data_IF_607187090452
#
_entry.id   IF_607187090452
#
_cell.length_a   1.000
_cell.length_b   1.000
_cell.length_c   1.000
_cell.angle_alpha   90.00
_cell.angle_beta   90.00
_cell.angle_gamma   90.00
#
_symmetry.space_group_name_H-M   'P 1'
#
loop_
_entity.id
_entity.type
_entity.pdbx_description
1 polymer ?
#
# COMPACT_ATOMS: atom_id res chain seq x y z
N UNK A 1 -47.94 -22.79 10.81
CA UNK A 1 -47.00 -23.13 10.45
C UNK A 1 -46.31 -22.29 9.86
N UNK A 2 -46.71 -21.99 8.41
CA UNK A 2 -45.35 -21.35 8.07
C UNK A 2 -44.56 -19.46 8.20
N UNK A 3 -45.82 -19.07 9.22
CA UNK A 3 -44.91 -17.59 9.70
C UNK A 3 -44.11 -18.24 10.80
N UNK A 4 -44.46 -19.50 11.78
CA UNK A 4 -43.00 -19.73 12.89
C UNK A 4 -42.08 -20.24 12.30
N UNK A 5 -41.85 -21.27 10.80
CA UNK A 5 -40.81 -21.37 10.15
C UNK A 5 -39.99 -19.55 9.74
N UNK A 6 -40.83 -18.88 9.20
CA UNK A 6 -40.25 -17.49 8.29
C UNK A 6 -39.58 -16.82 9.89
N UNK A 7 -40.19 -16.85 11.04
CA UNK A 7 -39.71 -15.81 12.53
C UNK A 7 -38.27 -16.75 12.73
N UNK A 8 -38.62 -18.54 12.31
CA UNK A 8 -37.40 -19.01 12.91
C UNK A 8 -36.15 -18.76 11.81
N UNK A 9 -36.32 -18.56 10.79
CA UNK A 9 -35.35 -18.08 9.48
C UNK A 9 -34.32 -16.97 9.81
N UNK A 10 -35.74 -16.00 9.79
CA UNK A 10 -35.20 -14.47 10.51
C UNK A 10 -34.41 -14.58 12.23
N UNK A 11 -34.59 -15.24 12.76
CA UNK A 11 -33.89 -15.03 14.42
C UNK A 11 -32.61 -15.78 14.30
N UNK A 12 -32.58 -17.03 13.08
CA UNK A 12 -31.29 -17.78 13.07
C UNK A 12 -30.33 -16.93 12.48
N UNK A 13 -30.76 -16.05 11.15
CA UNK A 13 -30.03 -14.57 10.31
C UNK A 13 -29.75 -13.71 11.35
N UNK A 14 -30.69 -12.89 12.47
CA UNK A 14 -30.39 -12.29 13.12
C UNK A 14 -29.55 -12.72 13.68
N UNK A 15 -29.58 -14.23 14.85
CA UNK A 15 -28.53 -14.71 15.66
C UNK A 15 -26.74 -14.57 14.32
N UNK A 16 -27.37 -14.79 13.47
CA UNK A 16 -25.55 -14.85 12.74
C UNK A 16 -24.53 -13.33 12.20
N UNK A 17 -25.66 -12.40 12.75
CA UNK A 17 -25.63 -11.22 12.09
C UNK A 17 -24.83 -10.85 13.74
N UNK A 18 -25.22 -10.83 14.80
CA UNK A 18 -24.88 -10.87 16.13
C UNK A 18 -23.25 -11.65 16.24
N UNK A 19 -23.48 -13.05 16.00
CA UNK A 19 -21.87 -13.48 16.31
C UNK A 19 -21.06 -13.06 15.00
N UNK A 20 -21.12 -12.03 13.97
CA UNK A 20 -20.25 -11.37 12.83
C UNK A 20 -20.10 -10.81 13.48
N UNK A 21 -20.37 -9.53 14.68
CA UNK A 21 -19.87 -8.46 15.00
C UNK A 21 -18.48 -8.95 16.08
N UNK A 22 -17.54 -8.51 15.12
CA UNK A 22 -16.31 -9.03 15.33
C UNK A 22 -16.07 -8.11 16.66
N UNK A 23 -15.30 -9.36 18.04
CA UNK A 23 -14.38 -8.37 18.64
C UNK A 23 -13.38 -7.63 18.64
N UNK A 24 -13.45 -6.14 18.36
CA UNK A 24 -12.13 -5.48 18.04
C UNK A 24 -11.22 -5.71 19.12
N UNK A 25 -10.26 -7.04 18.20
CA UNK A 25 -9.18 -7.32 18.65
C UNK A 25 -7.94 -6.45 18.49
N UNK A 26 -6.89 -5.98 19.09
CA UNK A 26 -5.80 -5.03 18.84
C UNK A 26 -5.26 -5.49 17.70
N UNK A 27 -5.04 -4.58 16.77
CA UNK A 27 -4.87 -4.93 15.21
C UNK A 27 -3.38 -5.14 15.58
N UNK A 28 -3.09 -6.56 15.02
CA UNK A 28 -1.59 -6.91 15.22
C UNK A 28 -1.38 -6.37 13.57
N UNK A 29 -0.12 -5.47 13.55
CA UNK A 29 0.35 -5.17 12.14
C UNK A 29 0.72 -6.47 11.15
N UNK A 30 1.03 -6.43 9.79
CA UNK A 30 1.47 -7.42 9.18
C UNK A 30 1.69 -6.89 7.83
N UNK A 31 2.29 -8.23 7.35
CA UNK A 31 2.93 -8.22 6.05
C UNK A 31 1.99 -7.96 4.92
N UNK A 32 1.65 -7.27 4.26
CA UNK A 32 0.29 -7.27 3.07
C UNK A 32 1.04 -7.96 1.74
N UNK A 33 2.72 -8.61 1.54
CA UNK A 33 2.65 -9.61 0.10
C UNK A 33 2.99 -10.83 0.68
N UNK A 34 3.25 -11.50 0.00
CA UNK A 34 4.23 -13.04 -0.01
C UNK A 34 4.91 -12.86 -0.95
N UNK A 35 6.07 -14.62 -0.64
CA UNK A 35 6.60 -14.93 -1.44
C UNK A 35 6.46 -15.06 -2.64
N UNK A 36 6.58 -14.25 -3.88
CA UNK A 36 6.83 -14.32 -5.43
C UNK A 36 5.61 -13.35 -6.10
N UNK A 37 5.07 -12.78 -5.21
CA UNK A 37 4.34 -11.64 -5.62
C UNK A 37 5.39 -10.44 -6.56
N UNK A 38 4.88 -10.10 -7.54
CA UNK A 38 5.66 -9.21 -8.25
C UNK A 38 4.85 -8.19 -8.32
N UNK A 39 5.81 -6.54 -8.60
CA UNK A 39 5.01 -5.62 -8.71
C UNK A 39 6.11 -4.77 -9.71
N UNK A 40 5.40 -4.17 -10.41
CA UNK A 40 5.75 -3.63 -12.25
C UNK A 40 4.86 -2.11 -12.32
N UNK A 41 6.05 -1.18 -11.97
CA UNK A 41 5.73 0.04 -11.92
C UNK A 41 6.20 1.06 -13.19
N UNK A 42 5.43 2.11 -13.72
CA UNK A 42 5.70 2.53 -14.97
C UNK A 42 5.69 4.07 -14.76
N UNK A 43 6.60 4.58 -15.45
CA UNK A 43 6.97 6.29 -15.11
C UNK A 43 6.11 6.63 -16.28
N UNK A 44 4.96 7.09 -15.82
CA UNK A 44 4.44 8.11 -17.09
C UNK A 44 5.07 10.11 -17.26
N UNK A 45 5.16 9.79 -16.58
CA UNK A 45 5.58 11.43 -16.15
C UNK A 45 7.36 11.65 -16.01
N UNK A 46 8.07 12.00 -16.16
CA UNK A 46 9.19 12.31 -15.51
C UNK A 46 9.86 13.58 -16.30
N UNK A 47 9.42 15.09 -16.04
CA UNK A 47 10.71 16.12 -16.12
C UNK A 47 12.05 16.48 -15.77
N UNK A 48 12.89 15.12 -15.93
CA UNK A 48 13.89 15.49 -15.45
C UNK A 48 14.75 16.94 -15.42
N UNK A 49 14.60 18.01 -16.67
CA UNK A 49 14.95 18.68 -16.11
C UNK A 49 14.50 19.89 -14.79
N UNK A 50 13.03 19.55 -15.01
CA UNK A 50 12.28 20.52 -13.73
C UNK A 50 13.04 19.86 -12.42
N UNK A 51 13.55 17.69 -12.22
CA UNK A 51 13.57 17.25 -10.91
C UNK A 51 14.90 18.21 -10.88
N UNK A 52 16.20 18.33 -11.76
CA UNK A 52 17.25 19.00 -11.41
C UNK A 52 17.70 20.08 -10.92
N UNK A 53 16.42 21.02 -11.54
CA UNK A 53 16.81 22.09 -11.14
C UNK A 53 15.73 22.46 -9.76
N UNK A 54 14.93 21.45 -9.26
CA UNK A 54 14.21 20.98 -8.23
C UNK A 54 14.79 21.00 -7.11
N UNK A 55 15.77 19.63 -6.99
CA UNK A 55 16.53 18.85 -6.47
C UNK A 55 17.90 18.69 -6.60
N UNK A 56 18.72 19.35 -7.55
CA UNK A 56 19.89 19.11 -8.10
C UNK A 56 20.20 18.41 -8.70
N UNK A 57 21.32 18.35 -9.64
CA UNK A 57 21.48 17.35 -10.99
C UNK A 57 21.91 15.77 -10.53
N UNK A 58 22.40 15.31 -9.18
CA UNK A 58 22.11 14.55 -8.81
C UNK A 58 20.84 14.16 -7.72
N UNK A 59 19.73 13.92 -7.90
CA UNK A 59 18.53 13.51 -7.22
C UNK A 59 18.59 12.47 -7.38
N UNK A 60 19.11 11.65 -8.29
CA UNK A 60 18.34 10.39 -8.87
C UNK A 60 19.92 9.46 -8.90
N UNK A 61 20.85 10.02 -8.21
CA UNK A 61 22.37 9.43 -8.38
C UNK A 61 22.64 8.83 -7.29
N UNK A 62 21.70 8.94 -6.20
CA UNK A 62 22.58 8.52 -4.93
C UNK A 62 21.49 7.13 -3.97
N UNK A 63 21.17 6.61 -4.94
CA UNK A 63 20.97 5.30 -4.71
C UNK A 63 19.91 4.81 -3.74
N UNK A 64 18.61 6.05 -3.56
CA UNK A 64 17.36 4.86 -2.47
C UNK A 64 16.20 5.56 -3.41
N UNK A 65 15.39 4.31 -3.20
CA UNK A 65 14.11 4.39 -3.58
C UNK A 65 14.00 4.22 -4.76
N UNK A 66 12.52 5.04 -5.70
CA UNK A 66 11.74 4.72 -6.45
C UNK A 66 12.31 5.71 -7.95
N UNK A 67 13.66 6.38 -7.67
CA UNK A 67 14.03 7.68 -8.64
C UNK A 67 15.37 7.14 -9.20
N UNK A 68 15.90 5.70 -8.75
CA UNK A 68 17.34 5.70 -9.39
C UNK A 68 17.05 5.27 -11.14
N UNK A 69 17.57 6.13 -11.84
CA UNK A 69 17.79 6.23 -13.53
C UNK A 69 16.29 6.11 -13.64
N UNK A 70 15.18 7.06 -13.28
CA UNK A 70 13.62 7.24 -13.57
C UNK A 70 13.74 7.56 -14.84
N UNK A 71 12.87 7.28 -16.08
CA UNK A 71 12.55 7.73 -16.99
C UNK A 71 11.68 7.77 -17.41
N UNK A 72 10.92 8.60 -18.34
CA UNK A 72 9.49 8.32 -18.80
C UNK A 72 9.33 7.49 -19.97
N UNK A 73 8.23 6.54 -19.76
CA UNK A 73 8.20 5.50 -20.34
C UNK A 73 8.77 4.09 -19.67
N UNK A 74 9.96 4.16 -19.21
CA UNK A 74 10.18 3.20 -18.46
C UNK A 74 9.63 2.54 -17.49
N UNK A 75 10.04 1.18 -16.95
CA UNK A 75 9.22 0.30 -16.06
C UNK A 75 10.32 -0.24 -15.17
N UNK A 76 9.75 -0.14 -13.81
CA UNK A 76 10.38 -1.08 -12.98
C UNK A 76 9.99 -2.10 -12.02
N UNK A 77 10.49 -2.92 -12.12
CA UNK A 77 9.77 -4.28 -11.47
C UNK A 77 10.75 -4.76 -10.04
N UNK A 78 9.10 -4.81 -8.49
CA UNK A 78 10.18 -5.73 -7.92
C UNK A 78 9.44 -7.14 -7.76
N UNK A 79 10.23 -7.97 -7.14
CA UNK A 79 9.41 -9.37 -6.37
C UNK A 79 10.14 -10.03 -5.23
N UNK A 80 8.64 -10.03 -4.42
CA UNK A 80 9.41 -10.28 -3.06
C UNK A 80 10.00 -11.93 -3.27
N UNK A 81 11.00 -12.02 -2.11
CA UNK A 81 11.77 -13.17 -2.04
C UNK A 81 11.45 -13.69 -0.63
N UNK A 82 11.36 -13.11 0.21
CA UNK A 82 11.30 -13.09 1.91
C UNK A 82 10.92 -11.85 2.67
N UNK A 83 10.14 -12.59 3.37
CA UNK A 83 9.02 -11.83 4.45
C UNK A 83 9.69 -12.36 5.69
N UNK A 84 9.94 -11.48 6.72
CA UNK A 84 10.23 -12.11 8.06
C UNK A 84 9.56 -11.01 8.62
N UNK A 85 8.38 -11.19 9.83
CA UNK A 85 7.73 -10.93 10.95
C UNK A 85 8.33 -10.71 12.10
N UNK A 86 8.99 -11.32 12.79
CA UNK A 86 9.75 -11.42 13.82
C UNK A 86 11.19 -11.26 14.09
N UNK A 87 11.80 -9.97 13.29
CA UNK A 87 13.49 -9.70 13.42
C UNK A 87 13.47 -9.22 14.38
N UNK A 88 13.92 -9.05 15.15
CA UNK A 88 14.59 -8.57 16.88
C UNK A 88 16.10 -8.07 16.04
N UNK A 89 16.07 -6.94 16.28
CA UNK A 89 17.01 -6.37 15.95
C UNK A 89 17.88 -5.44 17.15
N UNK A 90 18.87 -5.10 17.45
CA UNK A 90 19.20 -4.60 19.07
C UNK A 90 19.80 -2.95 18.38
N UNK A 91 18.97 -1.99 19.06
CA UNK A 91 19.32 -0.83 18.89
C UNK A 91 20.38 0.03 20.03
N UNK A 92 21.03 0.19 19.29
CA UNK A 92 22.17 0.83 20.54
C UNK A 92 21.42 2.29 21.60
N UNK A 93 20.93 2.62 20.97
CA UNK A 93 20.09 4.41 21.64
C UNK A 93 18.90 4.02 22.46
N UNK A 94 18.50 2.98 22.17
CA UNK A 94 17.20 2.67 23.58
C UNK A 94 18.06 1.42 24.11
N UNK A 95 19.50 0.58 24.04
CA UNK A 95 20.10 -0.39 24.64
C UNK A 95 18.72 -2.06 24.47
N UNK A 96 17.96 -1.60 23.81
CA UNK A 96 16.64 -2.66 23.95
C UNK A 96 16.88 -3.05 22.59
N UNK A 97 16.21 -4.67 22.30
CA UNK A 97 16.06 -5.16 20.82
C UNK A 97 14.55 -4.81 20.45
N UNK A 98 14.59 -4.42 19.70
CA UNK A 98 13.39 -3.88 18.50
C UNK A 98 12.80 -4.54 17.41
N UNK A 99 11.57 -4.77 17.31
CA UNK A 99 10.62 -6.02 16.96
C UNK A 99 10.52 -5.39 15.17
N UNK A 100 10.91 -5.73 13.80
CA UNK A 100 10.33 -5.81 12.92
C UNK A 100 10.06 -6.50 11.74
N UNK A 101 9.02 -6.13 11.23
CA UNK A 101 8.83 -6.35 9.60
C UNK A 101 10.09 -6.49 8.34
N UNK A 102 10.58 -6.93 7.54
CA UNK A 102 11.19 -6.98 6.74
C UNK A 102 11.13 -7.61 5.34
N UNK A 103 11.12 -6.80 4.20
CA UNK A 103 10.47 -7.77 3.35
C UNK A 103 12.03 -7.89 2.03
N UNK A 104 12.38 -8.59 1.58
CA UNK A 104 13.50 -9.08 0.85
C UNK A 104 12.98 -8.83 -0.77
N UNK A 105 13.31 -8.06 -1.60
CA UNK A 105 12.68 -7.86 -2.81
C UNK A 105 13.89 -8.14 -3.49
N UNK A 106 13.61 -8.71 -5.03
CA UNK A 106 14.74 -8.67 -6.37
C UNK A 106 14.27 -7.78 -6.79
N UNK A 107 15.13 -6.31 -7.17
CA UNK A 107 14.31 -5.34 -7.90
C UNK A 107 15.05 -5.87 -9.11
N UNK A 108 14.54 -4.89 -10.50
CA UNK A 108 15.30 -5.03 -11.79
C UNK A 108 14.83 -3.22 -11.86
N UNK A 109 15.82 -2.40 -12.37
CA UNK A 109 15.60 -0.41 -12.68
C UNK A 109 14.97 -0.89 -13.64
N UNK A 110 14.44 1.18 -13.60
CA UNK A 110 13.80 1.70 -14.35
C UNK A 110 14.20 1.42 -16.53
N UNK A 111 13.68 0.22 -16.82
CA UNK A 111 14.07 -0.36 -18.49
C UNK A 111 12.88 0.13 -19.14
N UNK A 112 13.42 0.60 -20.07
CA UNK A 112 12.45 0.68 -21.65
C UNK A 112 12.12 -0.85 -22.10
N UNK A 113 13.10 -1.67 -21.81
CA UNK A 113 13.06 -3.05 -22.20
C UNK A 113 11.67 -4.33 -22.15
N UNK A 114 11.31 -5.03 -23.07
CA UNK A 114 10.40 -5.55 -23.29
C UNK A 114 10.73 -6.99 -22.37
N UNK A 115 11.86 -7.26 -22.24
CA UNK A 115 12.46 -8.68 -21.61
C UNK A 115 13.08 -8.44 -20.72
N UNK A 116 12.80 -9.19 -19.30
CA UNK A 116 13.18 -8.40 -17.95
C UNK A 116 14.64 -9.94 -17.90
N UNK A 117 15.53 -9.76 -18.18
CA UNK A 117 16.83 -10.08 -17.84
C UNK A 117 16.84 -10.43 -16.39
N UNK A 118 18.18 -11.01 -16.09
CA UNK A 118 18.82 -11.39 -14.22
C UNK A 118 18.09 -9.79 -13.74
N UNK A 119 17.85 -9.76 -12.21
CA UNK A 119 17.69 -8.60 -11.99
C UNK A 119 18.65 -8.02 -11.36
N UNK A 120 19.04 -6.64 -11.01
CA UNK A 120 19.64 -5.83 -11.46
C UNK A 120 20.85 -5.94 -9.51
N UNK A 121 19.76 -6.07 -8.15
CA UNK A 121 20.41 -6.11 -7.29
C UNK A 121 19.36 -6.85 -6.20
N UNK A 122 19.32 -6.92 -5.27
CA UNK A 122 18.82 -7.62 -4.19
C UNK A 122 18.58 -6.25 -2.98
N UNK A 123 17.27 -5.94 -2.46
CA UNK A 123 16.83 -5.00 -1.75
C UNK A 123 16.18 -5.79 -0.51
N UNK A 124 16.04 -4.56 0.60
CA UNK A 124 15.63 -5.28 2.00
C UNK A 124 14.88 -3.74 2.38
N UNK A 125 13.76 -4.15 2.58
CA UNK A 125 12.73 -2.89 3.12
C UNK A 125 12.46 -3.19 4.66
N UNK A 126 12.69 -2.56 6.07
CA UNK A 126 12.62 -3.08 7.10
C UNK A 126 11.72 -1.62 7.98
N UNK A 127 10.69 -2.14 8.31
CA UNK A 127 9.84 -1.28 9.15
C UNK A 127 9.74 -1.98 10.83
N UNK A 128 9.23 -1.40 11.54
CA UNK A 128 8.95 -1.47 12.88
C UNK A 128 7.96 -2.06 12.86
N UNK A 129 7.98 -3.49 13.99
CA UNK A 129 6.33 -3.73 14.28
C UNK A 129 5.38 -3.05 15.18
N UNK A 130 5.82 -2.37 16.08
CA UNK A 130 5.16 -1.35 16.23
C UNK A 130 5.40 0.38 15.88
N UNK A 131 4.41 1.15 15.10
CA UNK A 131 4.60 2.60 14.58
C UNK A 131 5.49 3.38 15.58
N UNK A 132 5.08 3.10 16.95
CA UNK A 132 5.43 4.23 18.19
C UNK A 132 6.99 3.87 18.17
N UNK A 133 7.51 2.99 17.95
CA UNK A 133 8.95 2.79 18.22
C UNK A 133 10.24 3.74 17.04
N UNK A 134 8.68 4.00 15.78
CA UNK A 134 9.74 5.31 15.30
C UNK A 134 9.77 6.40 15.87
N UNK A 135 11.44 6.89 16.21
CA UNK A 135 11.21 8.12 16.77
C UNK A 135 10.47 9.18 16.26
N UNK A 136 10.34 10.19 16.81
CA UNK A 136 9.63 11.76 16.72
C UNK A 136 10.79 12.80 15.52
N UNK A 137 11.96 12.08 14.55
CA UNK A 137 12.85 12.83 14.55
C UNK A 137 13.25 12.53 13.20
N UNK A 138 12.97 11.00 13.02
CA UNK A 138 13.08 10.10 11.63
C UNK A 138 12.11 9.88 9.97
N UNK A 139 11.49 11.11 10.19
CA UNK A 139 10.66 11.33 9.34
C UNK A 139 11.08 12.34 8.12
N UNK A 140 12.36 11.77 7.51
CA UNK A 140 12.24 11.97 5.96
C UNK A 140 14.06 11.77 6.03
N UNK A 141 13.93 10.70 4.33
CA UNK A 141 13.83 11.62 3.61
C UNK A 141 12.97 10.13 2.54
N UNK A 142 13.24 9.26 2.45
CA UNK A 142 12.32 8.22 1.80
C UNK A 142 11.04 8.47 1.63
N UNK A 143 10.83 8.90 0.52
CA UNK A 143 9.63 9.74 -0.01
C UNK A 143 9.13 8.81 -0.38
N UNK A 144 7.62 8.60 0.18
CA UNK A 144 6.75 7.35 -0.05
C UNK A 144 7.38 5.87 -0.62
N UNK A 145 7.74 4.80 0.96
CA UNK A 145 7.88 3.76 0.41
C UNK A 145 7.61 2.98 -0.67
N UNK A 146 7.80 1.62 -1.43
CA UNK A 146 7.48 0.79 -1.84
C UNK A 146 5.98 0.16 -1.42
N UNK A 147 6.24 -0.23 -0.28
CA UNK A 147 5.45 -0.87 0.87
C UNK A 147 4.86 -0.35 2.01
N UNK A 148 4.09 -0.72 2.58
CA UNK A 148 3.86 -0.62 4.05
C UNK A 148 2.81 -1.24 4.55
N UNK A 149 3.43 -1.73 6.58
CA UNK A 149 2.84 -2.49 6.89
C UNK A 149 1.14 -2.50 6.82
N UNK A 150 0.61 -3.15 6.98
CA UNK A 150 -1.47 -3.41 7.36
C UNK A 150 -1.60 -3.29 9.05
N UNK A 151 -2.69 -3.02 9.30
CA UNK A 151 -3.72 -2.58 8.41
C UNK A 151 -3.08 -1.12 8.41
N UNK A 152 -3.05 -0.41 7.21
CA UNK A 152 -1.81 0.77 6.48
C UNK A 152 -2.54 1.92 7.65
N UNK A 153 -3.95 2.18 7.47
CA UNK A 153 -4.85 3.59 8.45
C UNK A 153 -4.26 3.28 9.71
N UNK A 154 -3.85 2.32 10.17
CA UNK A 154 -3.73 2.10 11.87
C UNK A 154 -2.42 2.46 11.72
N UNK A 155 -1.63 1.96 11.39
CA UNK A 155 -0.14 1.74 10.79
C UNK A 155 0.37 3.92 11.24
N UNK A 156 -0.27 4.32 9.88
CA UNK A 156 0.21 5.71 9.95
C UNK A 156 -0.10 7.00 10.71
N UNK A 157 -1.42 6.26 11.53
CA UNK A 157 -1.71 6.84 12.64
C UNK A 157 -0.65 6.91 13.71
N UNK A 158 -0.14 5.80 14.01
CA UNK A 158 0.59 5.39 15.24
C UNK A 158 1.82 6.04 14.75
N UNK A 159 2.75 5.79 13.69
CA UNK A 159 4.12 6.71 13.62
C UNK A 159 3.54 8.28 13.72
N UNK A 160 4.42 8.45 14.90
CA UNK A 160 4.97 10.27 14.47
C UNK A 160 5.51 10.71 13.11
N UNK A 161 4.41 11.32 12.49
CA UNK A 161 4.97 11.92 11.31
C UNK A 161 5.56 13.37 11.42
N UNK A 162 6.32 13.56 10.64
CA UNK A 162 6.43 15.35 10.50
C UNK A 162 5.12 16.02 10.13
N UNK A 163 5.24 17.31 10.08
CA UNK A 163 4.28 18.55 10.10
C UNK A 163 3.85 18.27 9.11
N UNK A 164 4.59 18.45 7.81
CA UNK A 164 4.32 18.57 6.78
C UNK A 164 3.92 17.73 5.67
N UNK A 165 3.40 16.59 6.63
CA UNK A 165 2.40 14.92 6.39
C UNK A 165 1.40 15.09 6.47
N UNK A 166 0.15 14.51 5.68
CA UNK A 166 -0.86 14.55 5.77
C UNK A 166 -1.68 13.20 5.33
N UNK A 167 -2.42 12.34 5.78
CA UNK A 167 -2.59 11.44 5.64
C UNK A 167 -4.10 11.83 5.44
N UNK A 168 -4.71 11.05 4.11
CA UNK A 168 -5.77 11.03 3.64
C UNK A 168 -6.73 9.84 3.78
N UNK A 169 -7.35 9.29 4.95
CA UNK A 169 -7.88 8.28 5.20
C UNK A 169 -9.36 8.23 4.67
N UNK A 170 -10.23 9.48 4.26
CA UNK A 170 -11.55 9.31 3.84
C UNK A 170 -11.76 8.58 3.07
N UNK A 171 -11.23 7.87 2.10
CA UNK A 171 -11.41 6.91 1.42
C UNK A 171 -10.77 5.36 2.06
N UNK A 172 -12.44 4.40 2.25
CA UNK A 172 -11.78 2.87 3.07
C UNK A 172 -11.41 2.15 1.77
N UNK A 173 -11.18 2.77 0.70
CA UNK A 173 -10.44 1.90 -0.91
C UNK A 173 -9.10 2.20 -1.09
N UNK A 174 -8.90 3.97 -0.40
CA UNK A 174 -7.80 4.40 -1.09
C UNK A 174 -6.60 4.65 0.56
N UNK A 175 -5.96 4.60 0.59
CA UNK A 175 -4.59 5.47 1.74
C UNK A 175 -4.01 6.14 1.05
N UNK A 176 -4.13 7.72 0.79
CA UNK A 176 -2.90 8.13 0.18
C UNK A 176 -2.19 9.15 1.53
N UNK A 177 -0.93 9.24 1.07
CA UNK A 177 0.33 9.88 2.19
C UNK A 177 0.24 11.19 1.08
N UNK A 178 0.32 12.19 1.22
CA UNK A 178 0.54 13.76 0.77
C UNK A 178 1.65 14.42 1.84
N UNK A 179 2.54 14.74 1.19
CA UNK A 179 3.95 15.53 1.91
C UNK A 179 3.96 16.71 1.32
N UNK A 180 3.62 17.97 1.80
CA UNK A 180 4.17 19.55 1.64
C UNK A 180 5.31 20.02 1.74
N UNK A 181 6.66 19.99 1.25
CA UNK A 181 7.68 20.65 1.58
C UNK A 181 7.57 22.16 1.52
N UNK A 182 8.10 23.05 1.72
CA UNK A 182 8.14 24.07 1.73
C UNK A 182 10.05 24.34 1.28
N UNK A 183 10.01 25.23 0.69
CA UNK A 183 11.70 25.80 0.32
C UNK A 183 12.67 25.62 1.51
N UNK A 184 12.30 26.23 2.92
CA UNK A 184 12.99 26.36 3.96
C UNK A 184 13.03 24.95 5.19
N UNK A 185 12.29 24.13 4.91
CA UNK A 185 11.85 22.78 5.54
C UNK A 185 12.91 22.07 5.59
N UNK A 186 13.72 22.28 4.49
CA UNK A 186 15.09 21.48 4.86
C UNK A 186 16.43 21.91 4.75
N UNK A 187 17.29 21.29 5.18
CA UNK A 187 18.35 21.81 5.68
C UNK A 187 19.38 21.42 4.28
N UNK A 188 19.41 22.95 3.76
CA UNK A 188 20.23 22.69 2.11
C UNK A 188 19.91 23.78 1.48
N UNK A 189 20.12 23.75 -0.16
CA UNK A 189 19.63 24.86 -1.15
C UNK A 189 18.59 24.11 -1.65
N UNK A 190 18.21 22.82 -1.44
CA UNK A 190 16.87 22.17 -2.21
C UNK A 190 15.61 21.79 -1.10
N UNK A 191 14.61 21.74 -1.67
CA UNK A 191 14.05 22.19 -2.70
C UNK A 191 14.00 23.59 -3.05
N UNK A 192 14.20 23.78 -4.23
CA UNK A 192 14.41 25.50 -4.79
C UNK A 192 13.16 25.86 -4.60
N UNK A 193 12.18 25.36 -4.48
CA UNK A 193 10.50 26.06 -4.42
C UNK A 193 9.97 24.48 -3.49
N UNK A 194 8.13 25.34 -3.60
CA UNK A 194 7.93 24.31 -2.92
C UNK A 194 7.02 22.92 -3.82
N UNK A 195 6.98 21.82 -2.87
CA UNK A 195 6.96 20.62 -3.61
C UNK A 195 6.50 19.88 -3.07
N UNK A 196 5.10 19.38 -3.56
CA UNK A 196 3.79 18.49 -2.82
C UNK A 196 4.08 17.06 -3.37
N UNK A 197 4.21 15.99 -2.73
CA UNK A 197 4.24 14.45 -3.11
C UNK A 197 2.90 13.68 -2.47
N UNK A 198 2.25 13.51 -3.14
CA UNK A 198 0.86 12.10 -3.09
C UNK A 198 1.60 10.93 -3.44
N UNK A 199 1.09 9.94 -2.47
CA UNK A 199 1.40 8.49 -2.95
C UNK A 199 0.13 8.57 -2.50
N UNK A 200 -0.61 6.92 -3.13
CA UNK A 200 -1.40 6.12 -2.69
C UNK A 200 -0.97 4.66 -3.15
N UNK A 201 -2.03 3.97 -1.72
CA UNK A 201 -1.24 2.39 -1.65
C UNK A 201 -2.28 1.52 -1.89
N UNK A 202 -2.51 0.41 -2.24
CA UNK A 202 -3.52 -0.63 -2.29
C UNK A 202 -4.11 -0.93 -0.77
N UNK A 203 -4.76 -1.95 -0.81
CA UNK A 203 -4.99 -2.82 0.07
C UNK A 203 -3.81 -3.80 0.91
N UNK A 204 -3.11 -3.91 0.07
CA UNK A 204 -1.77 -4.76 0.48
C UNK A 204 -0.79 -3.92 0.55
N UNK A 205 -0.78 -2.64 1.22
CA UNK A 205 -0.01 -1.31 1.37
C UNK A 205 1.04 -1.45 0.43
N UNK A 206 0.68 -1.82 -0.93
CA UNK A 206 1.80 -1.64 -2.25
C UNK A 206 2.02 0.07 -2.70
N UNK A 207 2.62 0.42 -2.60
CA UNK A 207 2.45 2.10 -3.77
C UNK A 207 1.78 1.80 -5.21
N UNK A 208 0.54 2.27 -4.77
CA UNK A 208 0.22 2.27 -6.67
C UNK A 208 0.25 3.45 -7.27
N UNK A 209 0.13 4.48 -6.87
CA UNK A 209 0.86 5.93 -7.56
C UNK A 209 1.41 6.50 -6.49
N UNK A 210 2.43 7.33 -6.99
CA UNK A 210 3.30 8.55 -6.50
C UNK A 210 3.44 9.40 -7.63
N UNK A 211 2.69 10.74 -6.98
CA UNK A 211 3.07 11.79 -7.88
C UNK A 211 3.99 13.14 -7.11
N UNK A 212 4.96 13.58 -7.94
CA UNK A 212 5.44 15.00 -7.20
C UNK A 212 4.80 16.50 -7.97
N UNK A 213 4.15 16.68 -7.50
CA UNK A 213 3.69 18.54 -7.68
C UNK A 213 4.56 19.79 -7.20
N UNK A 214 4.81 20.79 -8.26
CA UNK A 214 4.89 22.22 -7.93
C UNK A 214 4.04 23.00 -7.58
N UNK A 215 4.75 24.21 -7.15
CA UNK A 215 3.30 25.12 -6.96
C UNK A 215 2.58 25.56 -7.25
N UNK A 216 3.06 25.01 -8.63
CA UNK A 216 1.18 25.56 -9.54
C UNK A 216 0.32 24.18 -9.59
N UNK A 217 0.60 23.27 -9.44
CA UNK A 217 -0.18 22.31 -9.30
C UNK A 217 0.41 20.96 -10.26
N UNK A 218 1.49 21.61 -10.96
CA UNK A 218 2.17 20.76 -12.39
C UNK A 218 2.79 19.87 -11.34
N UNK A 219 2.25 18.31 -12.29
CA UNK A 219 2.58 17.22 -12.16
C UNK A 219 4.07 17.17 -12.97
N UNK A 220 5.15 16.80 -12.38
CA UNK A 220 6.65 16.89 -12.77
C UNK A 220 6.99 15.00 -12.78
N UNK A 221 6.67 14.44 -11.49
CA UNK A 221 7.14 13.06 -11.82
C UNK A 221 5.46 12.36 -11.64
N UNK A 222 5.12 11.45 -12.61
CA UNK A 222 3.98 9.98 -12.36
C UNK A 222 4.56 8.54 -12.26
N UNK A 223 4.75 8.07 -10.98
CA UNK A 223 4.72 6.55 -11.02
C UNK A 223 3.47 6.16 -10.61
N UNK A 224 3.12 5.04 -11.48
CA UNK A 224 2.14 4.16 -11.48
C UNK A 224 2.26 2.48 -11.16
N UNK A 225 1.74 2.01 -10.48
CA UNK A 225 1.62 0.53 -10.74
C UNK A 225 0.84 -0.07 -11.83
N UNK A 226 1.41 -0.73 -12.53
CA UNK A 226 0.86 -1.72 -13.74
C UNK A 226 0.20 -2.72 -13.13
N UNK A 227 -1.50 -2.41 -12.67
CA UNK A 227 -1.98 -3.51 -12.43
C UNK A 227 -1.93 -4.77 -13.78
N UNK A 228 -1.58 -5.71 -14.13
CA UNK A 228 -2.43 -6.60 -14.59
C UNK A 228 -3.24 -7.64 -13.30
N UNK A 229 -4.30 -7.24 -12.90
CA UNK A 229 -4.86 -7.71 -11.90
C UNK A 229 -6.21 -8.54 -12.45
N UNK A 230 -6.22 -9.53 -13.07
CA UNK A 230 -7.24 -10.63 -13.75
C UNK A 230 -7.85 -11.32 -12.33
N UNK A 231 -7.61 -11.29 -10.85
CA UNK A 231 -7.86 -12.08 -10.11
C UNK A 231 -8.90 -11.58 -9.15
N UNK A 232 -9.21 -9.93 -8.92
CA UNK A 232 -10.44 -9.28 -7.91
C UNK A 232 -11.53 -9.82 -8.84
N UNK A 233 -11.84 -10.10 -9.90
CA UNK A 233 -13.14 -10.72 -10.22
C UNK A 233 -13.81 -11.54 -10.18
N UNK A 234 -12.97 -12.96 -9.43
CA UNK A 234 -13.44 -14.14 -8.86
C UNK A 234 -13.86 -13.87 -7.44
N UNK A 235 -13.05 -12.71 -6.81
CA UNK A 235 -13.44 -12.74 -5.28
C UNK A 235 -15.03 -12.01 -4.96
N UNK A 236 -15.09 -10.64 -5.90
CA UNK A 236 -16.59 -10.34 -6.07
C UNK A 236 -17.73 -10.98 -6.88
N UNK A 237 -17.41 -12.18 -7.49
CA UNK A 237 -18.33 -13.58 -8.29
C UNK A 237 -19.01 -14.45 -7.10
N UNK A 238 -17.90 -14.70 -6.50
CA UNK A 238 -18.24 -15.91 -5.36
C UNK A 238 -19.47 -15.73 -4.90
N UNK A 239 -19.59 -14.60 -3.74
CA UNK A 239 -20.70 -14.04 -2.78
C UNK A 239 -22.12 -13.98 -4.20
N UNK A 240 -22.16 -13.33 -5.04
CA UNK A 240 -23.24 -13.39 -6.35
C UNK A 240 -23.69 -14.92 -6.36
N UNK A 241 -23.04 -15.96 -6.88
CA UNK A 241 -23.12 -16.95 -7.32
C UNK A 241 -23.83 -17.75 -5.86
N UNK A 242 -23.31 -17.83 -4.67
CA UNK A 242 -24.01 -18.18 -3.70
C UNK A 242 -24.94 -17.57 -3.21
N UNK A 243 -25.44 -16.14 -3.73
CA UNK A 243 -26.82 -15.96 -3.45
C UNK A 243 -27.87 -16.19 -4.37
N UNK A 244 -27.45 -16.50 -5.71
CA UNK A 244 -28.42 -17.31 -6.84
C UNK A 244 -28.40 -18.66 -6.18
N UNK A 245 -27.78 -19.56 -6.14
CA UNK A 245 -27.83 -20.89 -5.45
C UNK A 245 -28.82 -21.01 -4.64
N UNK A 246 -28.70 -20.28 -3.27
CA UNK A 246 -29.53 -19.91 -2.38
C UNK A 246 -31.24 -19.42 -2.80
N UNK A 247 -30.94 -18.48 -3.39
CA UNK A 247 -32.47 -18.02 -4.02
C UNK A 247 -33.11 -19.25 -5.11
N UNK A 248 -32.10 -20.17 -5.55
CA UNK A 248 -32.61 -21.40 -6.49
C UNK A 248 -32.94 -21.79 -5.31
N UNK A 249 -32.46 -22.38 -4.45
CA UNK A 249 -32.80 -23.71 -3.60
C UNK A 249 -34.09 -23.46 -3.23
N UNK A 250 -34.29 -21.92 -2.39
CA UNK A 250 -35.60 -21.51 -1.93
C UNK A 250 -36.67 -21.45 -2.72
N UNK A 251 -36.72 -21.27 -3.82
CA UNK A 251 -37.60 -21.50 -4.74
C UNK A 251 -38.10 -23.05 -5.59
N UNK A 252 -37.45 -23.69 -5.74
CA UNK A 252 -37.40 -25.44 -5.56
C UNK A 252 -37.62 -25.99 -4.33
N UNK A 253 -37.89 -25.89 -3.40
CA UNK A 253 -38.34 -26.03 -2.14
C UNK A 253 -39.72 -25.96 -2.12
N UNK A 254 -40.30 -24.12 -1.96
CA UNK A 254 -41.18 -23.22 -2.26
C UNK A 254 -42.37 -24.15 -3.76
N UNK A 255 -41.89 -24.63 -4.64
CA UNK A 255 -42.05 -25.21 -5.50
C UNK A 255 -42.43 -26.32 -5.27
N UNK A 256 -41.98 -27.36 -4.78
CA UNK A 256 -42.28 -28.66 -4.35
C UNK A 256 -43.36 -28.71 -3.31
N UNK A 257 -43.40 -27.50 -2.53
CA UNK A 257 -44.22 -27.37 -1.36
C UNK A 257 -46.01 -27.05 -1.98
N UNK A 258 -45.86 -26.03 -3.23
CA UNK A 258 -47.50 -25.72 -3.46
C UNK A 258 -47.78 -26.11 -4.48
N UNK A 259 -47.15 -27.45 -5.06
CA UNK A 259 -47.52 -27.98 -6.24
C UNK A 259 -47.75 -29.61 -6.00
N UNK A 260 -47.23 -30.10 -4.68
CA UNK A 260 -47.52 -31.47 -4.34
C UNK A 260 -48.66 -31.16 -2.81
#
# INVERSE_FOLDING_TARGET
MKIKLLLLISMVFLGFILITTSNVVASNYDIGVDKGDKFTWKCNICDKKKMEDLLGKNWNSNGTGLFEELKRGNRMRLTVKETDKDLEIYNPNSQENEEFFSITFKKWIWTNDDEWGDYDYKDQITHYSHPKDYSDDLIFPNFAPVWLPLPLDDYLKEIGLYEGYSIDTRSRTITAISCEIQKDDLKGDYPTEYIKIHATYNDQGILNSYKLYIANHQIIVEIVLENKSILTTIEFFIPVILVIIYIGIIYLIYKKVLIG
#
